data_IF_581859485900
#
_entry.id   IF_581859485900
#
_cell.length_a   1.000
_cell.length_b   1.000
_cell.length_c   1.000
_cell.angle_alpha   90.00
_cell.angle_beta   90.00
_cell.angle_gamma   90.00
#
_symmetry.space_group_name_H-M   'P 1'
#
loop_
_entity.id
_entity.type
_entity.pdbx_description
1 polymer ?
#
# COMPACT_ATOMS: atom_id res chain seq x y z
N UNK A 1 -32.36 27.43 -28.56
CA UNK A 1 -32.74 27.98 -29.62
C UNK A 1 -32.63 27.16 -30.64
N UNK A 2 -33.98 26.54 -30.97
CA UNK A 2 -34.73 25.85 -32.45
C UNK A 2 -34.02 26.54 -33.82
N UNK A 3 -33.51 25.57 -34.50
CA UNK A 3 -33.31 26.25 -35.69
C UNK A 3 -34.20 25.51 -36.74
N UNK A 4 -34.82 26.42 -37.14
CA UNK A 4 -35.98 26.24 -38.23
C UNK A 4 -35.86 26.02 -39.16
N UNK A 5 -35.29 24.91 -39.96
CA UNK A 5 -34.48 24.79 -41.85
C UNK A 5 -36.10 24.44 -42.81
N UNK A 6 -36.55 25.39 -43.27
CA UNK A 6 -37.18 25.61 -44.41
C UNK A 6 -37.37 25.32 -45.43
N UNK A 7 -36.03 24.58 -45.82
CA UNK A 7 -35.61 24.15 -47.16
C UNK A 7 -35.63 22.43 -47.17
N UNK A 8 -35.79 21.94 -48.18
CA UNK A 8 -35.32 20.38 -48.57
C UNK A 8 -34.38 20.45 -47.96
N UNK A 9 -33.90 19.39 -47.03
CA UNK A 9 -32.72 18.51 -47.08
C UNK A 9 -32.04 17.86 -47.92
N UNK A 10 -31.52 17.71 -48.48
CA UNK A 10 -30.87 16.86 -49.84
C UNK A 10 -30.09 15.58 -49.07
N UNK A 11 -28.97 16.08 -48.07
CA UNK A 11 -28.41 15.23 -47.80
C UNK A 11 -28.01 15.62 -46.06
N UNK A 12 -27.54 15.05 -44.97
CA UNK A 12 -27.27 15.08 -44.08
C UNK A 12 -25.87 14.46 -43.47
N UNK A 13 -25.10 14.64 -42.61
CA UNK A 13 -24.26 14.03 -42.22
C UNK A 13 -24.29 14.12 -40.78
N UNK A 14 -24.43 13.11 -40.08
CA UNK A 14 -24.11 13.08 -38.58
C UNK A 14 -22.44 13.13 -38.29
N UNK A 15 -21.77 13.84 -37.33
CA UNK A 15 -20.74 13.16 -36.79
C UNK A 15 -20.67 12.28 -36.24
N UNK A 16 -20.20 11.11 -36.90
CA UNK A 16 -20.34 9.79 -36.08
C UNK A 16 -19.59 10.12 -35.13
N UNK A 17 -19.69 9.41 -34.11
CA UNK A 17 -18.84 9.39 -32.39
C UNK A 17 -17.39 8.43 -33.55
N UNK A 18 -16.23 8.98 -32.98
CA UNK A 18 -15.11 8.58 -33.42
C UNK A 18 -15.30 7.54 -31.78
N UNK A 19 -15.15 6.52 -32.09
CA UNK A 19 -14.89 4.89 -31.09
C UNK A 19 -13.08 5.60 -30.65
N UNK A 20 -12.75 6.08 -29.50
CA UNK A 20 -11.49 6.27 -29.03
C UNK A 20 -11.01 5.50 -28.52
N UNK A 21 -10.09 4.88 -29.36
CA UNK A 21 -9.42 3.73 -29.06
C UNK A 21 -9.48 3.08 -27.47
N UNK A 22 -9.54 2.17 -26.46
CA UNK A 22 -9.77 1.96 -25.65
C UNK A 22 -7.64 2.24 -24.85
N UNK A 23 -7.66 2.77 -23.67
CA UNK A 23 -6.77 3.30 -23.18
C UNK A 23 -6.26 2.26 -22.71
N UNK A 24 -5.01 2.51 -23.20
CA UNK A 24 -3.51 1.12 -22.78
C UNK A 24 -3.65 0.98 -21.29
N UNK A 25 -4.00 -0.02 -20.73
CA UNK A 25 -3.67 -0.21 -19.04
C UNK A 25 -1.94 0.48 -18.92
N UNK A 26 -2.03 1.18 -17.53
CA UNK A 26 -1.05 1.89 -17.04
C UNK A 26 -0.81 1.59 -15.73
N UNK A 27 -0.44 0.88 -15.45
CA UNK A 27 -0.10 1.09 -13.82
C UNK A 27 0.57 1.97 -13.00
N UNK A 28 -0.20 3.05 -12.60
CA UNK A 28 0.07 4.12 -11.79
C UNK A 28 1.20 4.07 -10.83
N UNK A 29 1.18 2.41 -10.23
CA UNK A 29 2.52 1.96 -9.23
C UNK A 29 3.73 2.06 -9.92
N UNK A 30 3.70 1.60 -10.95
CA UNK A 30 5.00 0.94 -11.66
C UNK A 30 5.47 1.88 -12.80
N UNK A 31 4.93 2.83 -13.41
CA UNK A 31 4.94 3.94 -14.51
C UNK A 31 6.01 4.55 -14.43
N UNK A 32 7.43 4.77 -15.13
CA UNK A 32 8.45 5.02 -15.01
C UNK A 32 8.27 6.72 -14.91
N UNK A 33 9.02 7.24 -14.21
CA UNK A 33 9.03 8.82 -13.83
C UNK A 33 10.50 9.03 -14.32
N UNK A 34 10.78 9.54 -15.20
CA UNK A 34 12.20 9.88 -16.31
C UNK A 34 12.98 10.87 -14.99
N UNK A 35 12.47 11.86 -14.73
CA UNK A 35 13.40 13.16 -13.78
C UNK A 35 12.34 13.12 -12.68
N UNK A 36 12.91 14.28 -11.75
CA UNK A 36 12.15 14.84 -10.43
C UNK A 36 11.66 15.62 -11.26
N UNK A 37 10.53 16.07 -11.03
CA UNK A 37 10.03 17.49 -12.34
C UNK A 37 10.85 18.75 -11.42
N UNK A 38 10.56 19.98 -12.15
CA UNK A 38 11.09 20.86 -11.67
C UNK A 38 9.84 21.45 -10.94
N UNK A 39 10.16 22.56 -9.68
CA UNK A 39 9.31 23.13 -8.93
C UNK A 39 9.22 22.59 -7.45
N UNK A 40 8.38 22.93 -7.27
CA UNK A 40 7.33 22.57 -5.97
C UNK A 40 7.25 21.54 -5.64
N UNK A 41 7.26 20.61 -4.61
CA UNK A 41 6.61 19.20 -4.53
C UNK A 41 6.46 19.27 -3.11
N UNK A 42 5.14 18.49 -2.61
CA UNK A 42 4.84 18.15 -1.11
C UNK A 42 5.59 17.33 -0.81
N UNK A 43 6.29 17.94 0.36
CA UNK A 43 6.82 17.20 1.43
C UNK A 43 6.82 16.74 2.84
N UNK A 44 7.01 15.84 3.12
CA UNK A 44 6.99 15.35 4.71
C UNK A 44 8.36 15.31 5.20
N UNK A 45 8.70 16.45 6.43
CA UNK A 45 10.15 16.39 6.94
C UNK A 45 9.80 15.99 8.16
N UNK A 46 10.43 15.35 8.60
CA UNK A 46 10.65 13.92 10.04
C UNK A 46 11.92 14.25 10.64
N UNK A 47 11.74 14.65 12.07
CA UNK A 47 12.79 14.62 12.58
C UNK A 47 13.15 12.99 13.22
N UNK A 48 14.21 12.89 13.13
CA UNK A 48 14.24 10.79 13.64
C UNK A 48 15.60 11.03 14.82
N UNK A 49 15.07 10.23 15.68
CA UNK A 49 16.24 10.27 16.79
C UNK A 49 16.56 9.00 17.13
N UNK A 50 17.37 8.41 16.89
CA UNK A 50 18.15 6.79 17.31
C UNK A 50 19.12 6.91 18.28
N UNK A 51 19.30 5.72 18.48
CA UNK A 51 20.48 5.68 19.52
C UNK A 51 21.13 3.98 19.59
N UNK A 52 22.13 4.33 19.04
CA UNK A 52 23.42 3.20 18.74
C UNK A 52 24.33 3.01 19.33
N UNK A 53 25.65 2.45 18.58
CA UNK A 53 26.63 2.09 19.27
C UNK A 53 27.62 3.50 19.87
N UNK A 54 27.65 4.55 19.08
CA UNK A 54 28.02 5.68 19.14
C UNK A 54 26.98 6.91 19.58
N UNK A 55 26.21 6.20 20.67
CA UNK A 55 24.93 7.19 21.55
C UNK A 55 23.89 7.71 20.40
N UNK A 56 23.53 9.04 21.13
CA UNK A 56 22.15 9.21 20.80
C UNK A 56 22.47 10.38 19.38
N UNK A 57 21.96 9.90 17.94
CA UNK A 57 21.88 10.68 17.04
C UNK A 57 20.60 11.41 16.68
N UNK A 58 20.62 12.73 16.25
CA UNK A 58 19.61 12.76 15.63
C UNK A 58 19.67 13.64 14.18
N UNK A 59 18.42 13.19 13.19
CA UNK A 59 19.11 13.82 11.94
C UNK A 59 17.43 13.72 11.58
N UNK A 60 17.60 14.43 10.12
CA UNK A 60 16.46 15.04 9.43
C UNK A 60 15.78 14.21 8.27
N UNK A 61 14.86 13.66 7.70
CA UNK A 61 14.74 13.40 6.78
C UNK A 61 13.69 13.97 6.11
N UNK A 62 13.96 13.70 4.53
CA UNK A 62 12.64 14.03 3.91
C UNK A 62 12.19 13.53 2.92
N UNK A 63 10.64 13.46 2.28
CA UNK A 63 10.12 12.70 1.78
C UNK A 63 9.15 13.42 0.62
N UNK A 64 9.56 13.79 -0.80
CA UNK A 64 9.00 14.43 -1.62
C UNK A 64 7.92 13.52 -2.16
N UNK A 65 6.54 13.82 -2.72
CA UNK A 65 4.90 13.30 -3.20
C UNK A 65 4.96 13.91 -4.03
N UNK A 66 4.78 13.00 -5.68
CA UNK A 66 4.24 13.86 -6.44
C UNK A 66 2.61 12.91 -6.83
N UNK A 67 1.40 13.62 -7.44
CA UNK A 67 0.45 12.86 -7.97
C UNK A 67 1.18 12.15 -9.60
N UNK A 68 0.58 11.18 -9.66
CA UNK A 68 1.08 9.96 -10.75
C UNK A 68 -0.11 9.35 -11.69
N UNK A 69 -0.10 10.15 -12.97
CA UNK A 69 -0.99 9.84 -13.61
C UNK A 69 -1.30 8.16 -14.31
N UNK A 70 -2.37 6.97 -14.30
CA UNK A 70 -2.21 5.95 -15.02
C UNK A 70 -3.19 5.90 -15.54
N UNK A 71 -3.50 4.37 -16.02
CA UNK A 71 -5.04 3.71 -16.22
C UNK A 71 -5.15 2.42 -15.82
N UNK A 72 -6.45 2.14 -15.02
CA UNK A 72 -7.13 1.14 -14.23
C UNK A 72 -8.27 0.94 -14.53
N UNK A 73 -8.04 -0.33 -15.16
CA UNK A 73 -9.58 -1.13 -15.91
C UNK A 73 -10.52 -0.13 -16.99
N UNK A 74 -9.30 0.50 -17.85
CA UNK A 74 -9.63 1.48 -18.74
C UNK A 74 -10.61 3.17 -18.05
N UNK A 75 -10.22 2.98 -17.33
CA UNK A 75 -10.28 4.09 -16.14
C UNK A 75 -9.02 5.41 -16.08
N UNK A 76 -9.28 6.51 -16.43
CA UNK A 76 -7.78 7.20 -15.39
C UNK A 76 -7.71 7.69 -14.33
N UNK A 77 -6.51 7.59 -13.74
CA UNK A 77 -6.68 7.27 -12.68
C UNK A 77 -5.66 8.19 -12.09
N UNK A 78 -5.62 8.34 -11.02
CA UNK A 78 -4.19 9.55 -10.24
C UNK A 78 -4.28 8.43 -8.72
N UNK A 79 -2.85 8.79 -8.21
CA UNK A 79 -2.61 8.09 -7.14
C UNK A 79 -1.10 9.37 -6.65
N UNK A 80 -1.12 9.11 -5.24
CA UNK A 80 0.06 10.18 -4.93
C UNK A 80 1.38 9.11 -4.49
N UNK A 81 2.50 9.08 -5.05
CA UNK A 81 3.41 8.04 -5.26
C UNK A 81 4.95 9.39 -4.29
N UNK A 82 6.02 8.64 -3.48
CA UNK A 82 6.93 9.32 -3.04
C UNK A 82 7.91 9.09 -4.21
N UNK A 83 9.13 10.30 -4.59
CA UNK A 83 9.33 10.32 -5.85
C UNK A 83 10.65 10.79 -5.50
N UNK A 84 11.39 11.37 -4.10
CA UNK A 84 12.43 11.90 -3.91
C UNK A 84 12.55 11.28 -2.18
N UNK A 85 13.75 11.16 -2.06
CA UNK A 85 13.97 10.78 -0.32
C UNK A 85 15.66 11.77 -0.60
N UNK A 86 15.21 12.57 0.98
CA UNK A 86 16.37 13.50 0.87
C UNK A 86 16.84 13.33 2.18
N UNK A 87 18.07 13.38 2.53
CA UNK A 87 18.65 13.47 3.88
C UNK A 87 19.67 14.79 4.06
N UNK A 88 19.35 15.83 4.59
CA UNK A 88 20.01 16.87 4.71
C UNK A 88 20.99 16.87 5.89
N UNK A 89 22.53 16.27 5.76
CA UNK A 89 23.52 16.31 6.31
C UNK A 89 24.82 17.03 5.60
N UNK A 90 25.44 17.33 6.58
CA UNK A 90 27.01 18.43 6.42
C UNK A 90 28.13 17.79 5.69
N UNK A 91 27.74 18.50 4.57
CA UNK A 91 28.23 17.57 3.28
C UNK A 91 29.75 17.36 3.42
N UNK A 92 30.35 17.19 4.53
CA UNK A 92 31.91 16.87 4.44
C UNK A 92 32.34 15.63 5.09
N UNK A 93 31.56 14.91 6.00
CA UNK A 93 32.23 13.59 6.49
C UNK A 93 31.89 12.07 5.50
N UNK A 94 32.24 11.09 5.43
CA UNK A 94 32.72 9.76 4.53
C UNK A 94 31.35 9.22 5.05
N UNK A 95 31.36 8.81 6.46
CA UNK A 95 29.59 8.44 6.50
C UNK A 95 27.79 9.23 5.69
N UNK A 96 28.05 10.75 5.81
CA UNK A 96 27.22 11.43 5.10
C UNK A 96 27.17 11.41 3.29
N UNK A 97 28.76 10.34 2.67
CA UNK A 97 28.77 10.25 1.60
C UNK A 97 27.72 9.18 1.02
N UNK A 98 27.89 7.63 1.80
CA UNK A 98 27.40 6.38 1.60
C UNK A 98 25.61 6.90 1.76
N UNK A 99 25.39 7.61 3.11
CA UNK A 99 24.07 8.36 3.07
C UNK A 99 23.66 8.79 2.08
N UNK A 100 24.02 10.11 1.27
CA UNK A 100 23.55 10.73 0.50
C UNK A 100 23.81 9.67 -1.03
N UNK A 101 24.77 8.71 -1.21
CA UNK A 101 24.00 7.78 -2.88
C UNK A 101 22.48 6.88 -2.25
N UNK A 102 23.15 6.45 -0.72
CA UNK A 102 21.58 5.60 -0.44
C UNK A 102 20.06 6.57 -0.82
N UNK A 103 20.04 7.70 -0.55
CA UNK A 103 18.92 8.72 -0.33
C UNK A 103 18.78 8.82 -2.51
N UNK A 104 19.85 9.12 -2.86
CA UNK A 104 20.08 8.89 -4.21
C UNK A 104 19.25 7.96 -4.60
N UNK A 105 20.07 6.81 -4.97
CA UNK A 105 19.61 5.22 -5.13
C UNK A 105 17.56 4.89 -4.51
N UNK A 106 17.90 5.29 -3.40
CA UNK A 106 15.96 5.13 -3.14
C UNK A 106 15.17 6.08 -3.77
N UNK A 107 15.88 7.37 -4.44
CA UNK A 107 14.74 8.64 -5.07
C UNK A 107 14.86 7.72 -6.53
N UNK A 108 15.96 7.11 -7.11
CA UNK A 108 15.82 6.10 -8.38
C UNK A 108 14.89 5.23 -8.36
N UNK A 109 14.63 4.15 -6.90
CA UNK A 109 13.67 2.96 -7.25
C UNK A 109 12.27 3.88 -6.70
N UNK A 110 11.92 4.97 -6.31
CA UNK A 110 10.81 5.26 -5.86
C UNK A 110 10.58 5.49 -7.46
N UNK A 111 11.18 6.72 -8.49
CA UNK A 111 10.72 7.09 -9.46
C UNK A 111 10.54 5.78 -10.45
N UNK A 112 11.35 4.66 -10.10
CA UNK A 112 10.79 3.49 -10.99
C UNK A 112 9.73 2.29 -10.18
N UNK A 113 8.99 2.85 -9.62
CA UNK A 113 8.11 2.24 -9.02
C UNK A 113 8.09 0.88 -7.77
N UNK A 114 9.38 1.23 -7.50
CA UNK A 114 10.01 -0.61 -6.79
C UNK A 114 10.25 0.19 -5.04
N UNK A 115 9.89 1.07 -4.99
CA UNK A 115 10.84 1.69 -3.28
C UNK A 115 10.17 1.11 -2.27
N UNK A 116 9.04 0.18 -2.32
CA UNK A 116 8.53 -0.91 -1.36
C UNK A 116 9.64 -1.86 -1.18
N UNK A 117 10.29 -2.60 -2.03
CA UNK A 117 11.52 -3.30 -1.92
C UNK A 117 12.60 -2.92 -1.48
N UNK A 118 12.93 -1.30 -2.18
CA UNK A 118 14.09 -1.19 -1.76
C UNK A 118 13.97 -1.18 -0.36
N UNK A 119 12.91 -0.12 0.36
CA UNK A 119 12.74 0.02 1.64
C UNK A 119 12.99 -1.26 2.45
N UNK A 120 12.33 -1.73 1.99
CA UNK A 120 12.32 -3.62 2.86
C UNK A 120 13.91 -4.23 2.61
N UNK A 121 14.61 -4.08 1.74
CA UNK A 121 15.59 -4.52 1.91
C UNK A 121 16.82 -3.41 2.60
N UNK A 122 16.75 -2.41 2.72
CA UNK A 122 17.23 -1.71 3.79
C UNK A 122 16.99 -1.87 5.14
N UNK A 123 15.95 -2.40 5.44
CA UNK A 123 15.42 -2.99 6.85
C UNK A 123 16.48 -4.01 6.75
N UNK A 124 16.65 -5.12 6.10
CA UNK A 124 17.80 -5.77 6.09
C UNK A 124 19.22 -5.72 6.41
N UNK A 125 19.78 -4.50 6.27
CA UNK A 125 20.83 -4.22 6.28
C UNK A 125 21.46 -4.83 7.87
N UNK A 126 22.48 -5.26 8.26
CA UNK A 126 22.66 -5.76 9.45
C UNK A 126 24.58 -4.86 9.52
N UNK A 127 24.38 -5.01 10.83
CA UNK A 127 26.31 -4.31 11.37
C UNK A 127 26.54 -5.26 12.34
N UNK A 128 27.81 -4.89 12.48
CA UNK A 128 28.61 -5.33 13.85
C UNK A 128 28.71 -4.56 15.35
N UNK A 129 28.44 -3.69 14.86
CA UNK A 129 28.62 -2.20 16.08
C UNK A 129 27.22 -2.62 17.49
N UNK A 130 25.84 -3.85 16.90
CA UNK A 130 25.33 -3.93 17.87
C UNK A 130 23.31 -3.02 17.59
N UNK A 131 22.53 -3.38 18.45
CA UNK A 131 20.90 -3.20 17.96
C UNK A 131 21.12 -1.50 18.00
N UNK A 132 20.29 -0.44 16.96
CA UNK A 132 19.86 0.55 16.99
C UNK A 132 18.85 0.69 17.60
N UNK A 133 18.42 1.49 18.73
CA UNK A 133 16.84 1.77 19.04
C UNK A 133 16.29 2.82 18.49
N UNK A 134 15.40 2.80 17.49
CA UNK A 134 14.77 3.94 17.38
C UNK A 134 13.59 3.92 16.63
N UNK A 135 12.50 4.19 17.92
CA UNK A 135 10.84 4.78 17.10
C UNK A 135 10.28 3.13 18.29
N UNK A 136 9.17 3.09 18.31
CA UNK A 136 7.89 2.83 19.10
C UNK A 136 7.21 2.05 18.23
N UNK A 137 6.67 0.62 18.35
CA UNK A 137 5.80 -0.69 17.56
C UNK A 137 4.68 0.28 18.02
N UNK A 138 3.68 -0.62 17.70
CA UNK A 138 1.94 -0.29 17.85
C UNK A 138 1.32 -0.34 18.90
N UNK A 139 2.45 -0.98 20.15
CA UNK A 139 1.73 -1.21 21.34
C UNK A 139 2.77 -0.51 22.21
N UNK A 140 3.50 0.23 21.67
CA UNK A 140 4.26 1.57 22.35
C UNK A 140 5.29 1.36 23.11
N UNK A 141 6.21 -0.21 21.97
CA UNK A 141 7.36 -0.58 23.29
C UNK A 141 8.54 -0.11 21.91
N UNK A 142 9.39 0.04 23.13
CA UNK A 142 10.64 0.39 21.88
C UNK A 142 11.09 -0.72 20.94
N UNK A 143 11.50 0.10 19.89
CA UNK A 143 11.64 -0.76 18.06
C UNK A 143 13.49 -0.89 18.35
N UNK A 144 13.51 -2.34 17.85
CA UNK A 144 15.18 -2.63 17.91
C UNK A 144 15.94 -3.03 16.64
N UNK A 145 16.72 -2.02 15.81
CA UNK A 145 17.03 -2.59 14.46
C UNK A 145 18.53 -3.36 14.08
N UNK A 146 18.82 -4.20 13.39
CA UNK A 146 20.25 -4.25 13.25
C UNK A 146 21.36 -3.52 12.28
N UNK A 147 21.16 -2.16 12.49
CA UNK A 147 21.76 -1.20 11.77
C UNK A 147 21.10 0.14 11.96
N UNK A 148 22.06 0.89 11.80
CA UNK A 148 21.86 2.53 11.26
C UNK A 148 20.92 2.74 10.20
N UNK A 149 21.02 2.09 9.04
CA UNK A 149 20.72 2.16 7.81
C UNK A 149 19.31 1.43 8.28
N UNK A 150 19.22 0.07 8.76
CA UNK A 150 17.49 -0.17 9.19
C UNK A 150 16.69 0.77 9.88
N UNK A 151 17.31 1.05 11.28
CA UNK A 151 16.55 2.09 11.57
C UNK A 151 16.01 3.23 10.76
N UNK A 152 16.90 4.03 9.96
CA UNK A 152 16.76 5.09 8.67
C UNK A 152 15.37 4.48 8.09
N UNK A 153 15.50 3.39 7.60
CA UNK A 153 14.74 2.33 6.42
C UNK A 153 13.00 2.11 7.32
N UNK A 154 13.15 1.73 8.48
CA UNK A 154 12.05 1.83 9.04
C UNK A 154 11.18 3.41 9.56
N UNK A 155 12.32 4.37 9.49
CA UNK A 155 11.28 5.33 9.63
C UNK A 155 10.93 5.86 8.35
N UNK A 156 11.82 5.86 7.64
CA UNK A 156 11.56 5.85 6.03
C UNK A 156 9.61 4.86 5.78
N UNK A 157 9.73 3.82 6.01
CA UNK A 157 8.21 3.27 6.23
C UNK A 157 7.14 3.79 7.05
N UNK A 158 7.62 4.43 8.02
CA UNK A 158 6.81 5.04 8.78
C UNK A 158 6.26 6.22 8.38
N UNK A 159 6.65 6.73 7.65
CA UNK A 159 6.70 8.29 6.71
C UNK A 159 5.67 7.68 5.42
N UNK A 160 5.68 6.65 5.10
CA UNK A 160 5.18 5.99 4.46
C UNK A 160 3.86 5.77 4.32
N UNK A 161 3.99 5.09 5.25
CA UNK A 161 2.71 4.55 6.34
C UNK A 161 1.88 5.27 6.12
N UNK A 162 2.44 6.62 7.12
CA UNK A 162 1.36 7.90 7.74
C UNK A 162 0.88 8.76 7.00
N UNK A 163 1.44 8.44 5.13
CA UNK A 163 0.96 9.01 4.18
C UNK A 163 0.08 8.14 3.28
N UNK A 164 -0.38 7.06 4.03
CA UNK A 164 -1.03 6.07 2.97
C UNK A 164 -0.83 5.53 1.69
N UNK A 165 0.86 5.37 1.55
CA UNK A 165 1.48 4.38 0.62
C UNK A 165 1.67 3.43 0.88
N UNK A 166 2.19 2.86 2.11
CA UNK A 166 2.01 1.49 2.54
C UNK A 166 1.02 0.84 3.38
N UNK A 167 0.81 -0.04 3.86
CA UNK A 167 -0.17 -0.36 5.14
C UNK A 167 1.28 -0.78 6.73
N UNK A 168 0.40 -0.84 7.48
CA UNK A 168 1.49 -1.08 8.84
C UNK A 168 2.63 -1.74 9.08
N UNK A 169 2.65 -3.15 8.17
CA UNK A 169 3.88 -3.92 8.45
C UNK A 169 4.57 -3.55 6.89
N UNK A 170 4.60 -2.66 6.35
CA UNK A 170 5.21 -2.08 5.27
C UNK A 170 5.28 -2.43 3.80
N UNK A 171 3.86 -3.19 3.50
CA UNK A 171 3.32 -3.71 2.00
C UNK A 171 3.00 -3.09 1.13
N UNK A 172 2.80 -3.21 0.62
CA UNK A 172 2.18 -2.29 -0.79
C UNK A 172 1.00 -2.39 -0.56
N UNK A 173 0.53 -0.85 -0.51
CA UNK A 173 -1.45 -0.58 -0.62
C UNK A 173 -1.80 -0.72 -1.90
N UNK A 174 -3.29 -1.64 -1.96
CA UNK A 174 -3.33 -1.50 -3.46
C UNK A 174 -3.52 -0.76 -4.24
N UNK A 175 -3.69 -0.59 -5.70
CA UNK A 175 -3.61 0.94 -6.28
C UNK A 175 -5.02 1.37 -6.41
N UNK A 176 -6.20 0.59 -5.79
CA UNK A 176 -7.58 1.19 -6.02
C UNK A 176 -7.89 1.67 -4.89
N UNK A 177 -7.20 1.53 -3.76
CA UNK A 177 -7.46 2.40 -2.50
C UNK A 177 -6.51 3.19 -2.25
N UNK A 178 -5.13 3.27 -3.12
CA UNK A 178 -4.30 4.73 -3.29
C UNK A 178 -5.01 6.22 -3.74
N UNK A 179 -6.22 4.90 -4.81
CA UNK A 179 -7.13 6.39 -6.05
C UNK A 179 -7.80 6.70 -5.49
N UNK A 180 -8.44 6.11 -3.94
CA UNK A 180 -9.65 6.14 -3.43
C UNK A 180 -8.86 7.00 -2.26
N UNK A 181 -7.78 6.83 -1.51
CA UNK A 181 -7.34 8.04 -0.41
C UNK A 181 -6.79 9.04 -1.71
N UNK A 182 -6.30 9.25 -2.50
CA UNK A 182 -6.08 10.31 -3.43
C UNK A 182 -7.24 11.05 -3.46
N UNK A 183 -8.07 10.44 -4.45
CA UNK A 183 -9.50 11.46 -4.11
C UNK A 183 -10.08 11.64 -3.21
N UNK A 184 -10.03 11.39 -1.96
CA UNK A 184 -11.07 11.66 -0.89
C UNK A 184 -9.91 12.74 -0.98
N UNK A 185 -8.66 12.46 -0.74
CA UNK A 185 -7.85 13.85 0.31
C UNK A 185 -7.87 14.62 -0.82
N UNK A 186 -8.42 15.02 -2.46
CA UNK A 186 -8.70 16.20 -2.87
C UNK A 186 -10.19 16.71 -2.71
N UNK A 187 -11.13 15.56 -2.25
CA UNK A 187 -12.41 15.93 -2.15
C UNK A 187 -12.47 16.85 -0.47
N UNK A 188 -11.81 16.25 0.16
CA UNK A 188 -11.74 16.55 1.80
C UNK A 188 -11.09 17.37 2.28
N UNK A 189 -9.36 18.06 1.37
CA UNK A 189 -8.93 18.97 1.65
C UNK A 189 -7.40 18.09 3.16
N UNK A 190 -8.32 16.86 3.45
CA UNK A 190 -7.50 16.37 4.42
C UNK A 190 -6.89 14.74 4.08
N UNK A 191 -5.23 14.71 4.62
CA UNK A 191 -4.56 13.71 4.64
C UNK A 191 -5.28 12.70 4.87
N UNK A 192 -5.05 11.39 4.61
CA UNK A 192 -6.06 10.18 4.63
C UNK A 192 -4.48 9.84 6.34
N UNK A 193 -5.39 9.57 7.23
CA UNK A 193 -5.15 9.25 8.46
C UNK A 193 -4.90 7.51 8.95
N UNK A 194 -3.67 6.84 9.36
CA UNK A 194 -3.60 5.73 10.31
C UNK A 194 -4.96 5.41 11.02
N UNK A 195 -5.36 4.33 11.15
CA UNK A 195 -6.80 3.93 12.06
C UNK A 195 -5.99 4.28 13.27
N UNK A 196 -7.08 4.29 14.44
CA UNK A 196 -6.54 4.70 15.81
C UNK A 196 -6.94 3.15 16.50
N UNK A 197 -5.94 3.04 17.62
CA UNK A 197 -6.08 1.72 18.42
C UNK A 197 -7.23 1.12 18.16
N UNK A 198 -8.36 2.02 18.74
CA UNK A 198 -9.68 1.67 18.85
C UNK A 198 -10.44 1.33 17.66
N UNK A 199 -10.22 1.58 16.27
CA UNK A 199 -10.64 1.39 15.08
C UNK A 199 -10.43 0.32 14.39
N UNK A 200 -8.68 -0.06 15.09
CA UNK A 200 -8.17 -1.61 14.43
C UNK A 200 -8.54 -2.30 15.49
N UNK A 201 -8.84 -2.57 16.35
CA UNK A 201 -9.10 -3.35 17.67
C UNK A 201 -10.66 -3.71 17.19
N UNK A 202 -11.34 -2.26 16.81
CA UNK A 202 -12.67 -3.07 16.55
C UNK A 202 -13.19 -3.43 14.56
N UNK A 203 -11.90 -3.35 14.63
CA UNK A 203 -11.88 -4.30 12.82
C UNK A 203 -11.57 -5.45 12.99
N UNK A 204 -10.66 -5.50 14.11
CA UNK A 204 -10.08 -7.43 14.30
C UNK A 204 -11.36 -7.78 14.95
N UNK A 205 -12.10 -7.60 15.72
CA UNK A 205 -13.16 -7.88 16.20
C UNK A 205 -14.31 -8.26 15.25
N UNK A 206 -14.39 -7.67 14.36
CA UNK A 206 -15.64 -7.34 13.44
C UNK A 206 -14.97 -8.71 12.19
N UNK A 207 -14.07 -8.88 12.15
CA UNK A 207 -12.90 -9.62 11.13
C UNK A 207 -13.39 -11.38 11.78
N UNK A 208 -13.10 -11.07 12.88
CA UNK A 208 -13.63 -12.49 13.97
C UNK A 208 -15.07 -12.93 14.29
N UNK A 209 -16.10 -11.58 14.29
CA UNK A 209 -16.76 -12.55 14.13
C UNK A 209 -17.62 -12.26 12.73
N UNK A 210 -16.89 -12.41 11.63
CA UNK A 210 -17.59 -12.21 10.18
C UNK A 210 -16.77 -13.67 9.96
N UNK A 211 -15.36 -14.50 10.90
CA UNK A 211 -14.98 -15.26 10.32
C UNK A 211 -16.09 -16.36 11.12
N UNK A 212 -16.68 -16.25 12.64
CA UNK A 212 -17.08 -17.09 13.49
C UNK A 212 -18.44 -17.02 12.40
N UNK A 213 -19.00 -16.46 11.76
CA UNK A 213 -20.21 -16.38 11.40
C UNK A 213 -20.34 -17.22 10.01
N UNK A 214 -18.98 -17.35 9.31
CA UNK A 214 -18.93 -18.06 8.35
C UNK A 214 -18.63 -19.64 8.77
N UNK A 215 -18.12 -19.70 10.17
CA UNK A 215 -18.12 -20.95 10.89
C UNK A 215 -18.92 -21.54 11.46
N UNK A 216 -20.38 -21.56 10.68
CA UNK A 216 -21.89 -21.74 11.08
C UNK A 216 -22.20 -22.54 9.92
N UNK A 217 -21.55 -23.06 9.34
CA UNK A 217 -21.70 -24.40 8.55
C UNK A 217 -21.50 -25.31 9.31
N UNK A 218 -22.30 -26.73 9.11
CA UNK A 218 -22.75 -27.60 9.53
C UNK A 218 -21.05 -28.30 10.15
N UNK A 219 -20.31 -28.61 11.03
CA UNK A 219 -19.52 -29.08 11.28
C UNK A 219 -18.87 -30.39 10.22
N UNK A 220 -17.49 -30.27 9.64
CA UNK A 220 -17.33 -31.24 9.12
C UNK A 220 -16.47 -32.43 9.51
N UNK A 221 -16.88 -33.08 9.65
CA UNK A 221 -16.64 -34.56 10.25
C UNK A 221 -15.41 -35.42 9.54
N UNK A 222 -15.58 -35.09 8.29
CA UNK A 222 -14.86 -36.01 7.31
C UNK A 222 -15.19 -36.25 6.01
N UNK A 223 -14.62 -37.18 5.20
CA UNK A 223 -15.26 -37.58 3.84
C UNK A 223 -15.73 -38.67 3.55
N UNK A 224 -17.03 -38.55 2.69
CA UNK A 224 -18.04 -39.89 2.69
C UNK A 224 -17.20 -41.27 1.91
N UNK A 225 -17.41 -42.53 2.48
CA UNK A 225 -16.68 -43.30 2.15
C UNK A 225 -17.13 -43.83 0.53
N UNK A 226 -18.51 -43.54 0.71
CA UNK A 226 -19.08 -44.04 -1.09
C UNK A 226 -18.69 -42.42 -1.98
N UNK A 227 -19.11 -41.76 -2.04
CA UNK A 227 -19.02 -40.46 -3.14
C UNK A 227 -17.91 -39.69 -2.78
N UNK A 228 -16.98 -39.81 -2.04
CA UNK A 228 -16.43 -38.63 -1.42
C UNK A 228 -16.65 -36.90 -1.38
N UNK A 229 -17.65 -37.22 -0.83
CA UNK A 229 -18.48 -35.82 -0.39
C UNK A 229 -18.40 -35.52 1.00
N UNK A 230 -18.24 -34.32 1.90
CA UNK A 230 -18.45 -33.68 2.61
C UNK A 230 -19.53 -34.50 3.73
N UNK A 231 -18.99 -35.00 4.51
CA UNK A 231 -20.24 -35.73 6.15
C UNK A 231 -20.13 -34.50 7.42
N UNK A 232 -21.39 -34.07 7.28
CA UNK A 232 -21.69 -32.99 8.42
C UNK A 232 -22.37 -33.86 9.41
N UNK A 233 -22.49 -33.49 10.47
CA UNK A 233 -22.89 -33.77 12.13
C UNK A 233 -24.42 -33.70 12.04
N UNK A 234 -25.16 -34.82 12.11
CA UNK A 234 -26.53 -34.62 11.97
C UNK A 234 -26.95 -35.33 13.29
N UNK A 235 -27.55 -34.70 14.27
CA UNK A 235 -28.34 -36.04 15.43
C UNK A 235 -26.82 -36.72 15.77
N UNK A 236 -25.82 -36.22 15.87
CA UNK A 236 -24.83 -36.78 16.51
C UNK A 236 -24.18 -37.92 15.80
N UNK A 237 -24.49 -37.93 14.06
CA UNK A 237 -24.08 -39.15 13.51
C UNK A 237 -23.60 -38.49 12.27
N UNK A 238 -22.47 -38.83 11.97
CA UNK A 238 -22.11 -38.02 10.66
C UNK A 238 -22.46 -38.85 9.15
N UNK A 239 -23.24 -37.55 8.82
CA UNK A 239 -23.91 -38.10 7.47
C UNK A 239 -23.36 -37.34 6.02
N UNK A 240 -23.63 -37.94 5.29
CA UNK A 240 -23.44 -36.95 3.79
C UNK A 240 -24.87 -36.52 2.62
N UNK A 241 -24.92 -35.33 3.66
CA UNK A 241 -25.92 -34.92 3.96
C UNK A 241 -26.51 -34.53 1.75
N UNK A 242 -25.17 -33.89 1.71
CA UNK A 242 -25.24 -32.87 0.23
C UNK A 242 -24.95 -33.80 -0.80
N UNK A 243 -24.66 -35.30 -0.55
CA UNK A 243 -23.81 -36.22 -1.44
C UNK A 243 -25.07 -37.15 -1.48
N UNK A 244 -24.75 -38.71 -1.73
CA UNK A 244 -25.54 -39.85 -1.52
C UNK A 244 -26.39 -40.47 -0.63
N UNK A 245 -26.14 -39.63 0.39
CA UNK A 245 -26.99 -39.86 1.91
C UNK A 245 -26.18 -41.01 2.68
N UNK A 246 -25.52 -41.08 2.53
CA UNK A 246 -24.86 -42.30 3.59
C UNK A 246 -24.24 -41.68 4.87
N UNK A 247 -25.12 -42.40 6.03
CA UNK A 247 -24.85 -42.11 7.80
C UNK A 247 -24.29 -43.34 8.14
N UNK A 248 -23.61 -43.03 9.09
CA UNK A 248 -22.88 -44.06 9.31
C UNK A 248 -23.51 -44.66 10.53
N UNK A 249 -24.74 -44.36 11.10
CA UNK A 249 -25.38 -44.87 12.08
C UNK A 249 -26.99 -45.47 12.27
N UNK A 250 -26.99 -45.77 10.04
CA UNK A 250 -28.20 -46.58 9.78
C UNK A 250 -28.92 -45.74 8.74
#
# INVERSE_FOLDING_TARGET
MAVEINSKIVSYSVKKAVEEPPLAEENPLTVRIPSRPEGTLEAVSEKISYVGAEGRKKVYLLVSFMPVEGVLNGKRVVIERPVEFFFPSGQLSSEHQWITATMRSLSLAARGGYVTQAVADLRKVAWDKGLVRCGMNRWGKPMFHDSEVAAIAWSIQQILYRRGFLDQDGNQVPVEELVSRYAQRLASGHPWQPPTPEEIEQAERKAQEASHARGDGPTVVGHCPECNGELIMMDGCPTCYSGCGWSKCG
#
